data_IF_747803008391
#
_entry.id   IF_747803008391
#
_cell.length_a   1.000
_cell.length_b   1.000
_cell.length_c   1.000
_cell.angle_alpha   90.00
_cell.angle_beta   90.00
_cell.angle_gamma   90.00
#
_symmetry.space_group_name_H-M   'P 1'
#
loop_
_entity.id
_entity.type
_entity.pdbx_description
1 polymer ?
#
# COMPACT_ATOMS: atom_id res chain seq x y z
N UNK A 1 -14.16 4.34 0.32
CA UNK A 1 -12.64 4.59 0.27
C UNK A 1 -11.73 3.58 0.86
N UNK A 2 -11.11 2.92 0.67
CA UNK A 2 -10.00 2.06 0.95
C UNK A 2 -8.77 3.09 1.45
N UNK A 3 -8.73 2.65 2.73
CA UNK A 3 -7.73 3.67 3.16
C UNK A 3 -6.80 3.37 4.25
N UNK A 4 -5.83 3.85 5.50
CA UNK A 4 -5.12 3.57 5.82
C UNK A 4 -5.38 2.60 6.85
N UNK A 5 -6.35 2.33 7.51
CA UNK A 5 -7.21 1.16 8.62
C UNK A 5 -7.18 -0.32 7.83
N UNK A 6 -7.39 0.09 6.86
CA UNK A 6 -8.56 -1.13 5.85
C UNK A 6 -6.92 -1.86 5.79
N UNK A 7 -5.61 -1.55 5.55
CA UNK A 7 -4.84 -1.99 4.85
C UNK A 7 -3.98 -2.90 6.61
N UNK A 8 -4.25 -1.88 7.66
CA UNK A 8 -4.04 -2.54 8.77
C UNK A 8 -5.17 -3.72 9.13
N UNK A 9 -6.16 -3.56 8.95
CA UNK A 9 -7.04 -5.16 8.94
C UNK A 9 -6.42 -6.12 8.53
N UNK A 10 -6.58 -5.89 7.17
CA UNK A 10 -5.74 -7.36 6.27
C UNK A 10 -4.79 -7.75 6.90
N UNK A 11 -3.66 -6.49 7.25
CA UNK A 11 -2.21 -7.76 7.67
C UNK A 11 -2.35 -8.15 9.22
N UNK A 12 -3.63 -7.64 9.79
CA UNK A 12 -3.62 -8.48 11.15
C UNK A 12 -4.76 -9.62 11.03
N UNK A 13 -5.53 -9.78 10.15
CA UNK A 13 -6.78 -10.54 10.03
C UNK A 13 -6.08 -12.01 9.31
N UNK A 14 -5.28 -11.34 8.11
CA UNK A 14 -4.21 -12.71 7.19
C UNK A 14 -2.74 -12.67 7.84
N UNK A 15 -2.89 -13.60 8.71
CA UNK A 15 -1.31 -13.67 9.32
C UNK A 15 -0.34 -14.37 8.41
N UNK A 16 -0.82 -14.94 7.47
CA UNK A 16 -0.19 -15.84 6.38
C UNK A 16 -0.46 -15.22 5.05
N UNK A 17 -0.68 -13.97 4.79
CA UNK A 17 -0.61 -13.27 3.34
C UNK A 17 0.94 -12.78 3.10
N UNK A 18 0.59 -13.74 1.53
CA UNK A 18 2.30 -12.94 0.97
C UNK A 18 2.29 -12.39 0.19
N UNK A 19 1.44 -11.45 0.02
CA UNK A 19 1.42 -10.89 -1.55
C UNK A 19 0.24 -10.07 -1.30
N UNK A 20 -0.03 -8.34 -1.54
CA UNK A 20 -0.77 -7.55 -1.23
C UNK A 20 -1.03 -6.83 -2.47
N UNK A 21 -1.60 -6.79 -3.66
CA UNK A 21 -1.97 -5.61 -4.70
C UNK A 21 -2.31 -4.51 -4.36
N UNK A 22 -2.01 -3.30 -4.12
CA UNK A 22 -3.07 -2.26 -4.44
C UNK A 22 -3.30 -0.82 -5.23
N UNK A 23 -4.28 -0.78 -6.33
CA UNK A 23 -4.32 -0.21 -7.33
C UNK A 23 -5.47 1.06 -6.54
N UNK A 24 -5.07 2.34 -7.64
CA UNK A 24 -5.80 2.88 -7.13
C UNK A 24 -6.36 3.90 -5.81
N UNK A 25 -5.34 2.99 -4.76
CA UNK A 25 -5.68 3.71 -3.46
C UNK A 25 -5.12 5.00 -2.76
N UNK A 26 -5.61 5.62 -3.17
CA UNK A 26 -4.98 7.71 -3.30
C UNK A 26 -5.00 7.57 -1.58
N UNK A 27 -5.71 6.94 -0.56
CA UNK A 27 -6.09 7.15 0.40
C UNK A 27 -4.98 6.30 1.06
N UNK A 28 -4.37 5.95 1.22
CA UNK A 28 -3.01 4.99 2.18
C UNK A 28 -1.95 5.36 2.00
N UNK A 29 -1.17 5.39 3.00
CA UNK A 29 -0.21 6.48 3.22
C UNK A 29 0.76 5.28 2.77
N UNK A 30 2.05 5.68 2.29
CA UNK A 30 3.35 4.61 2.10
C UNK A 30 3.61 3.86 3.43
N UNK A 31 3.76 5.00 4.58
CA UNK A 31 3.99 4.64 5.91
C UNK A 31 3.20 3.48 6.61
N UNK A 32 1.86 3.15 6.18
CA UNK A 32 1.44 2.09 6.42
C UNK A 32 1.95 0.48 6.05
N UNK A 33 2.24 0.69 4.72
CA UNK A 33 2.74 0.06 4.09
C UNK A 33 4.00 -0.38 4.86
N UNK A 34 5.28 0.30 4.80
CA UNK A 34 6.31 0.18 5.59
C UNK A 34 6.15 -0.31 6.55
N UNK A 35 5.16 -0.43 7.74
CA UNK A 35 5.04 -0.98 8.77
C UNK A 35 4.29 -2.22 8.55
N UNK A 36 4.17 -3.02 7.33
CA UNK A 36 3.25 -4.24 7.45
C UNK A 36 4.86 -5.53 7.97
N UNK A 37 4.18 -6.43 7.99
CA UNK A 37 5.22 -7.50 7.89
C UNK A 37 6.22 -7.61 6.74
N UNK A 38 7.10 -7.81 7.18
CA UNK A 38 7.93 -7.42 5.51
C UNK A 38 8.19 -8.65 4.72
N UNK A 39 7.73 -10.03 5.15
CA UNK A 39 7.28 -11.01 4.50
C UNK A 39 6.01 -11.01 3.52
N UNK A 40 5.49 -9.96 3.59
CA UNK A 40 4.36 -10.08 2.88
C UNK A 40 5.34 -8.88 1.61
N UNK A 41 4.99 -9.45 0.05
CA UNK A 41 5.46 -8.61 -0.64
C UNK A 41 3.92 -8.07 -1.19
N UNK A 42 4.25 -6.33 -0.97
CA UNK A 42 3.23 -5.45 -1.66
C UNK A 42 3.73 -4.58 -2.93
N UNK A 43 3.07 -4.74 -3.52
CA UNK A 43 2.72 -4.15 -5.46
C UNK A 43 1.69 -3.10 -5.14
N UNK A 44 2.05 -1.92 -5.50
CA UNK A 44 1.05 -0.85 -5.34
C UNK A 44 1.31 -0.10 -7.04
N UNK A 45 0.25 -0.05 -7.38
CA UNK A 45 0.08 1.15 -8.76
C UNK A 45 -0.99 2.09 -8.38
N UNK A 46 -0.26 2.68 -8.16
CA UNK A 46 -1.15 4.27 -8.02
C UNK A 46 -0.83 4.91 -9.79
N UNK A 47 -1.85 4.30 -10.39
CA UNK A 47 -2.29 4.91 -12.50
C UNK A 47 -2.85 6.16 -12.22
N UNK A 48 -2.61 6.98 -11.08
CA UNK A 48 -2.73 8.83 -11.61
C UNK A 48 -1.77 9.22 -10.59
N UNK A 49 -0.33 9.50 -10.74
CA UNK A 49 0.19 10.70 -10.60
C UNK A 49 1.63 10.02 -11.25
N UNK A 50 2.20 11.26 -12.31
CA UNK A 50 3.11 10.90 -13.29
C UNK A 50 4.62 11.16 -11.76
N UNK A 51 5.38 9.80 -11.71
CA UNK A 51 6.74 10.39 -10.82
C UNK A 51 7.80 11.59 -11.46
N UNK A 52 7.28 12.52 -12.44
CA UNK A 52 7.97 13.42 -12.63
C UNK A 52 7.84 14.38 -11.62
N UNK A 53 9.02 14.47 -10.90
CA UNK A 53 9.50 14.98 -10.24
C UNK A 53 10.42 15.92 -11.25
N UNK A 54 10.05 16.62 -11.82
CA UNK A 54 10.27 17.97 -12.78
C UNK A 54 10.49 19.31 -11.77
N UNK A 55 11.97 19.70 -11.49
CA UNK A 55 12.65 21.12 -10.71
C UNK A 55 13.63 20.82 -10.09
N UNK A 56 14.37 21.90 -10.32
CA UNK A 56 14.83 22.41 -11.38
C UNK A 56 16.39 23.00 -10.96
#
# INVERSE_FOLDING_TARGET
MIGNSAIREIAHSYSNLKYLYLSGCRGISRKVIEKLDPNIEVEWSDTENDWSDSGG
#
